data_IF_438669418927
#
_entry.id   IF_438669418927
#
_cell.length_a   1.000
_cell.length_b   1.000
_cell.length_c   1.000
_cell.angle_alpha   90.00
_cell.angle_beta   90.00
_cell.angle_gamma   90.00
#
_symmetry.space_group_name_H-M   'P 1'
#
loop_
_entity.id
_entity.type
_entity.pdbx_description
1 polymer ?
#
# COMPACT_ATOMS: atom_id res chain seq x y z
N UNK A 1 -35.46 18.45 -14.61
CA UNK A 1 -34.41 17.10 -13.99
C UNK A 1 -35.59 16.43 -13.26
N UNK A 2 -35.59 15.67 -12.99
CA UNK A 2 -36.56 14.79 -11.92
C UNK A 2 -35.38 14.16 -11.03
N UNK A 3 -35.69 14.90 -9.77
CA UNK A 3 -35.38 14.97 -8.44
C UNK A 3 -36.23 14.24 -7.26
N UNK A 4 -36.66 12.70 -8.02
CA UNK A 4 -37.39 12.03 -7.72
C UNK A 4 -36.94 10.48 -7.89
N UNK A 5 -36.84 9.86 -6.54
CA UNK A 5 -36.45 8.32 -6.56
C UNK A 5 -37.79 7.71 -6.75
N UNK A 6 -37.58 6.64 -7.40
CA UNK A 6 -38.55 5.73 -7.57
C UNK A 6 -38.18 4.29 -6.82
N UNK A 7 -39.04 3.63 -6.19
CA UNK A 7 -38.71 2.46 -5.40
C UNK A 7 -39.24 1.69 -6.28
N UNK A 8 -38.89 0.15 -5.91
CA UNK A 8 -39.36 -1.19 -6.06
C UNK A 8 -41.05 -1.29 -6.02
N UNK A 9 -41.54 -0.62 -5.08
CA UNK A 9 -43.15 -0.82 -4.64
C UNK A 9 -43.53 0.12 -5.05
N UNK A 10 -43.40 1.24 -6.07
CA UNK A 10 -43.78 2.40 -7.28
C UNK A 10 -43.74 3.47 -6.11
N UNK A 11 -43.32 3.63 -4.87
CA UNK A 11 -43.25 4.91 -3.97
C UNK A 11 -42.52 5.30 -4.76
N UNK A 12 -42.63 7.04 -4.57
CA UNK A 12 -41.94 8.28 -5.20
C UNK A 12 -41.54 9.14 -4.41
N UNK A 13 -39.93 9.08 -3.64
CA UNK A 13 -39.23 9.87 -2.53
C UNK A 13 -38.78 11.08 -3.29
N UNK A 14 -39.58 12.71 -3.24
CA UNK A 14 -38.45 13.77 -3.43
C UNK A 14 -37.12 13.88 -3.03
N UNK A 15 -36.17 14.33 -3.67
CA UNK A 15 -34.87 14.03 -3.19
C UNK A 15 -34.53 15.85 -3.06
N UNK A 16 -34.36 16.26 -1.34
CA UNK A 16 -34.21 17.54 -0.85
C UNK A 16 -33.03 18.30 -1.66
N UNK A 17 -32.78 19.40 -2.24
CA UNK A 17 -31.35 20.45 -2.30
C UNK A 17 -30.14 20.10 -1.15
N UNK A 18 -30.58 19.89 0.14
CA UNK A 18 -29.65 19.13 1.07
C UNK A 18 -28.74 17.82 0.43
N UNK A 19 -29.57 17.07 -0.07
CA UNK A 19 -29.52 15.43 -0.30
C UNK A 19 -28.06 15.68 -1.54
N UNK A 20 -26.78 15.16 -1.20
CA UNK A 20 -25.76 14.77 -2.53
C UNK A 20 -25.79 13.36 -2.32
N UNK A 21 -26.06 12.90 -3.99
CA UNK A 21 -25.67 11.40 -4.23
C UNK A 21 -23.94 11.06 -4.63
N UNK A 22 -23.18 10.16 -4.24
CA UNK A 22 -21.65 10.36 -4.54
C UNK A 22 -21.59 8.76 -4.30
N UNK A 23 -20.98 8.20 -5.71
CA UNK A 23 -20.37 6.98 -6.07
C UNK A 23 -18.85 6.89 -6.31
N UNK A 24 -18.24 5.84 -5.42
CA UNK A 24 -17.07 5.48 -5.57
C UNK A 24 -17.47 4.07 -6.60
N UNK A 25 -16.42 4.42 -8.13
CA UNK A 25 -16.23 3.13 -9.00
C UNK A 25 -15.38 3.40 -9.00
N UNK A 26 -14.86 2.28 -9.92
CA UNK A 26 -13.70 2.40 -10.27
C UNK A 26 -13.16 2.34 -11.96
N UNK A 27 -14.37 2.11 -12.71
CA UNK A 27 -14.31 1.79 -14.10
C UNK A 27 -16.05 2.02 -15.09
N UNK A 28 -16.22 3.14 -15.86
CA UNK A 28 -17.29 3.41 -16.49
C UNK A 28 -17.86 2.42 -17.39
N UNK A 29 -17.22 1.44 -17.81
CA UNK A 29 -16.96 0.21 -18.74
C UNK A 29 -18.60 -0.48 -19.55
N UNK A 30 -19.53 -0.35 -18.38
CA UNK A 30 -20.75 -0.75 -18.60
C UNK A 30 -21.88 0.18 -18.91
N UNK A 31 -21.31 1.41 -18.04
CA UNK A 31 -22.80 2.62 -18.20
C UNK A 31 -22.65 3.01 -19.64
N UNK A 32 -23.48 3.26 -19.99
CA UNK A 32 -24.03 4.51 -21.23
C UNK A 32 -23.54 5.95 -20.67
N UNK A 33 -23.05 6.33 -22.37
CA UNK A 33 -22.94 8.06 -22.10
C UNK A 33 -24.11 8.68 -21.72
N UNK A 34 -25.56 8.35 -21.99
CA UNK A 34 -27.05 9.09 -21.27
C UNK A 34 -26.89 8.89 -20.04
N UNK A 35 -26.48 7.77 -19.24
CA UNK A 35 -26.23 7.62 -17.90
C UNK A 35 -25.43 8.43 -17.23
N UNK A 36 -24.74 8.48 -17.51
CA UNK A 36 -23.34 9.71 -16.65
C UNK A 36 -23.35 10.61 -17.04
N UNK A 37 -23.69 11.14 -18.61
CA UNK A 37 -24.23 12.81 -18.53
C UNK A 37 -24.70 13.49 -17.26
N UNK A 38 -25.61 12.58 -16.77
CA UNK A 38 -26.77 13.79 -15.49
C UNK A 38 -25.60 13.70 -14.25
N UNK A 39 -24.31 13.07 -14.06
CA UNK A 39 -23.68 13.16 -12.82
C UNK A 39 -22.74 13.95 -13.42
N UNK A 40 -21.80 14.76 -12.47
CA UNK A 40 -20.36 15.38 -12.13
C UNK A 40 -19.94 14.23 -12.06
N UNK A 41 -18.91 14.35 -13.07
CA UNK A 41 -17.11 12.85 -13.17
C UNK A 41 -16.34 13.43 -12.30
N UNK A 42 -16.31 13.43 -11.37
CA UNK A 42 -14.39 13.57 -10.89
C UNK A 42 -13.71 12.38 -10.95
N UNK A 43 -12.57 12.73 -11.85
CA UNK A 43 -11.86 12.06 -12.10
C UNK A 43 -10.44 11.39 -11.18
N UNK A 44 -9.94 10.59 -10.43
CA UNK A 44 -8.59 10.73 -9.38
C UNK A 44 -7.80 9.46 -10.02
N UNK A 45 -6.64 10.67 -10.15
CA UNK A 45 -5.31 9.55 -10.48
C UNK A 45 -4.76 9.32 -9.74
N UNK A 46 -4.53 7.66 -9.58
CA UNK A 46 -3.79 6.72 -9.08
C UNK A 46 -2.55 7.32 -8.33
N UNK A 47 -1.54 7.99 -9.33
CA UNK A 47 -0.46 8.41 -8.91
C UNK A 47 -0.08 9.66 -8.40
N UNK A 48 -1.44 10.39 -8.05
CA UNK A 48 -1.88 11.43 -7.61
C UNK A 48 -1.98 11.16 -6.02
N UNK A 49 -2.61 10.30 -5.58
CA UNK A 49 -2.77 9.82 -4.56
C UNK A 49 -1.30 8.84 -3.99
N UNK A 50 -1.25 7.92 -5.05
CA UNK A 50 0.52 7.32 -4.41
C UNK A 50 0.26 6.60 -2.85
N UNK A 51 1.34 5.95 -2.50
CA UNK A 51 1.32 5.19 -1.32
C UNK A 51 2.04 6.41 -0.11
N UNK A 52 2.40 7.51 -0.41
CA UNK A 52 2.53 7.98 0.40
C UNK A 52 1.28 8.71 1.93
N UNK A 53 0.62 9.09 1.25
CA UNK A 53 -0.54 9.48 2.20
C UNK A 53 -1.37 8.48 2.86
N UNK A 54 -1.21 6.96 2.81
CA UNK A 54 -1.66 6.10 3.44
C UNK A 54 -0.69 5.68 4.50
N UNK A 55 0.80 5.71 4.13
CA UNK A 55 1.90 5.53 5.38
C UNK A 55 2.16 7.17 6.07
N UNK A 56 1.89 8.26 5.47
CA UNK A 56 1.82 9.02 6.26
C UNK A 56 0.86 8.89 7.52
N UNK A 57 -0.18 8.89 7.07
CA UNK A 57 -1.86 8.36 8.02
C UNK A 57 -0.81 7.22 9.17
N UNK A 58 -0.34 6.02 8.80
CA UNK A 58 -0.42 5.00 9.68
C UNK A 58 1.50 5.73 10.62
N UNK A 59 1.75 6.09 9.91
CA UNK A 59 3.06 6.60 10.37
C UNK A 59 2.59 7.33 12.37
N UNK A 60 1.92 8.71 11.45
CA UNK A 60 1.07 9.18 12.50
C UNK A 60 0.47 8.77 13.71
N UNK A 61 -0.27 7.28 13.64
CA UNK A 61 -0.29 7.04 14.83
C UNK A 61 0.58 6.25 15.09
N UNK A 62 1.75 6.28 15.63
CA UNK A 62 2.66 5.72 15.98
C UNK A 62 2.87 6.84 17.46
N UNK A 63 2.99 6.69 18.18
CA UNK A 63 3.01 7.33 20.11
C UNK A 63 4.32 7.74 19.95
N UNK A 64 5.51 7.09 19.70
CA UNK A 64 7.00 7.61 19.60
C UNK A 64 7.07 8.21 18.57
N UNK A 65 7.73 10.04 19.25
CA UNK A 65 8.28 10.52 17.80
C UNK A 65 9.87 9.95 17.13
N UNK A 66 10.58 9.28 18.10
CA UNK A 66 11.96 9.10 17.16
C UNK A 66 11.48 8.03 16.38
N UNK A 67 10.62 6.70 16.74
CA UNK A 67 9.99 5.95 15.70
C UNK A 67 9.30 6.39 14.13
N UNK A 68 8.39 7.46 14.82
CA UNK A 68 8.45 8.27 13.42
C UNK A 68 9.37 8.72 12.87
N UNK A 69 10.26 9.29 12.97
CA UNK A 69 11.44 10.28 12.02
C UNK A 69 12.08 8.83 11.26
N UNK A 70 12.67 7.43 12.29
CA UNK A 70 13.38 6.83 11.75
C UNK A 70 12.46 6.16 10.56
N UNK A 71 11.20 5.59 10.83
CA UNK A 71 10.08 4.96 9.51
C UNK A 71 10.00 6.10 8.33
N UNK A 72 9.78 7.69 9.01
CA UNK A 72 9.67 8.14 7.56
C UNK A 72 11.03 8.04 6.79
N UNK A 73 11.65 7.78 7.41
CA UNK A 73 13.62 8.21 6.77
C UNK A 73 13.59 6.43 5.89
N UNK A 74 12.82 5.78 6.53
CA UNK A 74 13.30 4.77 5.84
C UNK A 74 11.84 3.98 4.61
N UNK A 75 11.13 4.62 4.64
CA UNK A 75 10.15 4.49 3.73
C UNK A 75 10.48 5.55 2.35
N UNK A 76 10.98 6.45 2.70
CA UNK A 76 11.69 7.44 1.93
C UNK A 76 12.69 6.72 0.89
N UNK A 77 13.61 6.04 1.66
CA UNK A 77 14.96 5.71 1.12
C UNK A 77 14.10 3.79 0.36
N UNK A 78 13.92 3.24 0.85
CA UNK A 78 13.45 1.73 0.45
C UNK A 78 11.95 1.88 -0.87
N UNK A 79 10.69 2.51 -0.21
CA UNK A 79 9.61 1.88 -1.03
C UNK A 79 9.83 2.74 -2.25
N UNK A 80 9.75 3.76 -2.87
CA UNK A 80 10.42 4.31 -3.85
C UNK A 80 11.03 2.91 -5.21
N UNK A 81 12.10 3.32 -4.62
CA UNK A 81 12.78 1.89 -4.89
C UNK A 81 12.12 0.39 -5.44
N UNK A 82 11.56 -0.27 -4.60
CA UNK A 82 11.35 -0.76 -4.59
C UNK A 82 10.18 -1.41 -5.13
N UNK A 83 9.23 0.13 -5.77
CA UNK A 83 8.20 -0.26 -6.37
C UNK A 83 8.45 0.71 -7.50
N UNK A 84 9.41 0.48 -8.33
CA UNK A 84 10.13 0.99 -9.42
C UNK A 84 10.70 -0.41 -9.63
N UNK A 85 11.74 -1.20 -9.07
CA UNK A 85 11.82 -2.53 -9.57
C UNK A 85 10.65 -3.66 -9.98
N UNK A 86 9.56 -3.42 -8.70
CA UNK A 86 8.55 -4.85 -9.06
C UNK A 86 7.72 -3.54 -10.07
N UNK A 87 7.50 -2.47 -10.94
CA UNK A 87 7.26 -2.18 -11.93
C UNK A 87 7.80 -2.51 -13.31
N UNK A 88 9.03 -2.59 -12.91
CA UNK A 88 9.96 -2.53 -14.70
C UNK A 88 10.93 -3.91 -14.57
N UNK A 89 10.97 -4.75 -13.43
CA UNK A 89 11.51 -5.63 -13.63
C UNK A 89 11.18 -6.93 -13.14
N UNK A 90 10.32 -6.98 -11.92
CA UNK A 90 9.83 -8.29 -11.31
C UNK A 90 8.58 -8.27 -12.01
N UNK A 91 8.20 -9.90 -12.11
CA UNK A 91 7.01 -10.21 -12.09
C UNK A 91 6.25 -10.73 -11.02
N UNK A 92 4.76 -10.20 -10.92
CA UNK A 92 4.34 -11.02 -10.02
C UNK A 92 2.68 -11.94 -10.37
N UNK A 93 2.72 -12.79 -9.69
CA UNK A 93 1.70 -14.08 -10.29
C UNK A 93 0.30 -13.68 -10.22
N UNK A 94 0.07 -12.67 -9.98
CA UNK A 94 -1.43 -11.41 -10.59
C UNK A 94 -0.95 -10.25 -10.29
N UNK A 95 -1.57 -9.03 -10.88
CA UNK A 95 -1.37 -7.79 -11.13
C UNK A 95 -1.63 -7.35 -9.44
N UNK A 96 -1.17 -6.78 -8.57
CA UNK A 96 -1.26 -6.42 -7.60
C UNK A 96 -0.54 -4.79 -7.01
N UNK A 97 -1.83 -4.34 -6.49
CA UNK A 97 -1.39 -2.67 -6.54
C UNK A 97 -0.26 -2.32 -6.09
N UNK A 98 0.40 -1.07 -6.14
CA UNK A 98 1.58 -0.58 -5.57
C UNK A 98 0.77 -0.09 -3.68
N UNK A 99 -0.37 0.21 -3.71
CA UNK A 99 -0.71 0.41 -2.21
C UNK A 99 -1.09 -0.64 -1.61
N UNK A 100 -1.16 -1.77 -2.02
CA UNK A 100 -1.70 -3.17 -1.38
C UNK A 100 -0.67 -3.60 -0.69
N UNK A 101 0.66 -3.71 -2.10
CA UNK A 101 2.17 -4.18 -1.14
C UNK A 101 2.31 -2.90 -0.10
N UNK A 102 2.44 -1.78 -0.03
CA UNK A 102 2.90 -1.04 1.19
C UNK A 102 1.98 -1.30 2.23
N UNK A 103 0.38 -1.26 2.07
CA UNK A 103 -0.17 -1.93 3.34
C UNK A 103 -0.06 -3.13 3.79
N UNK A 104 0.87 -4.16 2.99
CA UNK A 104 0.94 -5.23 3.14
C UNK A 104 2.53 -5.47 4.18
N UNK A 105 3.67 -4.21 4.20
CA UNK A 105 4.57 -3.93 4.33
C UNK A 105 4.76 -3.15 5.75
N UNK A 106 3.56 -1.95 6.10
CA UNK A 106 2.75 -1.35 7.15
C UNK A 106 2.16 -2.60 7.93
N UNK A 107 1.79 -3.30 7.84
CA UNK A 107 0.77 -4.86 8.22
C UNK A 107 1.99 -5.32 9.15
N UNK A 108 2.99 -5.54 8.22
CA UNK A 108 4.34 -6.83 8.36
C UNK A 108 4.89 -6.05 9.56
N UNK A 109 5.04 -4.37 9.83
CA UNK A 109 5.87 -3.84 10.52
C UNK A 109 4.88 -3.57 11.82
N UNK A 110 3.98 -3.57 11.66
CA UNK A 110 2.65 -3.87 13.02
C UNK A 110 2.96 -4.75 13.85
N UNK A 111 2.96 -5.81 13.21
CA UNK A 111 3.43 -7.63 14.00
C UNK A 111 4.68 -7.37 14.46
N UNK A 112 6.15 -6.47 13.80
CA UNK A 112 7.59 -6.84 14.04
C UNK A 112 7.86 -5.76 15.33
N UNK A 113 7.54 -4.21 14.73
CA UNK A 113 7.56 -3.44 15.94
C UNK A 113 7.09 -3.19 17.44
N UNK A 114 6.91 -4.19 17.84
CA UNK A 114 6.49 -4.28 19.36
C UNK A 114 7.84 -3.94 20.16
N UNK A 115 6.79 -3.57 21.41
CA UNK A 115 7.74 -2.84 22.36
C UNK A 115 9.17 -4.14 22.92
N UNK A 116 8.88 -4.96 23.08
CA UNK A 116 9.76 -6.34 22.95
C UNK A 116 10.78 -6.56 21.97
N UNK A 117 10.52 -6.03 20.56
CA UNK A 117 11.23 -6.25 19.99
C UNK A 117 12.17 -4.97 19.51
N UNK A 118 11.63 -3.88 20.07
CA UNK A 118 11.92 -2.33 19.85
C UNK A 118 12.22 -1.86 21.34
N UNK A 119 12.60 -1.92 22.11
CA UNK A 119 12.88 -0.97 23.49
C UNK A 119 12.90 0.53 23.09
N UNK A 120 12.32 1.75 24.03
CA UNK A 120 12.46 2.68 23.58
C UNK A 120 13.49 3.82 23.36
N UNK A 121 15.20 3.37 23.34
CA UNK A 121 15.99 3.47 23.34
C UNK A 121 16.94 2.89 22.38
N UNK A 122 16.04 2.20 21.15
CA UNK A 122 16.55 1.43 20.42
C UNK A 122 17.28 2.07 19.30
N UNK A 123 18.38 1.69 18.42
CA UNK A 123 19.03 2.58 17.90
C UNK A 123 18.20 2.47 16.22
N UNK A 124 18.66 3.28 15.36
CA UNK A 124 18.16 3.20 13.80
C UNK A 124 17.93 2.05 13.21
N UNK A 125 19.75 1.53 13.44
CA UNK A 125 19.93 0.41 12.69
C UNK A 125 19.10 -1.10 12.75
N UNK A 126 18.23 -1.14 14.35
CA UNK A 126 17.55 -2.16 14.60
C UNK A 126 16.19 -1.87 14.08
N UNK A 127 15.43 -0.58 14.00
CA UNK A 127 14.55 -0.45 12.56
C UNK A 127 14.85 -0.83 11.19
N UNK A 128 15.84 -0.18 10.60
CA UNK A 128 16.41 -0.69 9.69
C UNK A 128 16.47 -2.04 9.41
N UNK A 129 16.56 -3.04 10.35
CA UNK A 129 16.85 -4.24 10.19
C UNK A 129 15.53 -5.24 10.09
N UNK A 130 14.22 -4.67 11.22
CA UNK A 130 13.13 -5.04 10.96
C UNK A 130 12.23 -4.60 9.79
N UNK A 131 12.62 -3.45 9.29
CA UNK A 131 12.27 -2.95 7.54
C UNK A 131 12.44 -3.51 6.88
N UNK A 132 13.61 -3.43 6.43
CA UNK A 132 14.33 -4.64 5.19
C UNK A 132 13.89 -5.92 5.00
N UNK A 133 13.34 -6.41 6.32
CA UNK A 133 12.91 -8.10 6.04
C UNK A 133 11.53 -7.70 6.26
N UNK A 134 10.45 -7.29 6.65
CA UNK A 134 9.26 -6.64 6.42
C UNK A 134 8.97 -6.43 4.18
N UNK A 135 9.77 -5.62 4.03
CA UNK A 135 10.27 -5.19 2.32
C UNK A 135 10.49 -6.85 1.65
N UNK A 136 11.13 -7.51 2.25
CA UNK A 136 11.65 -8.51 1.26
C UNK A 136 10.01 -9.35 1.15
N UNK A 137 9.66 -9.63 2.00
CA UNK A 137 8.39 -10.45 2.58
C UNK A 137 7.12 -9.47 1.56
N UNK A 138 7.04 -8.24 1.69
CA UNK A 138 5.61 -7.35 1.19
C UNK A 138 5.73 -7.35 -0.50
N UNK A 139 6.91 -7.09 -0.81
CA UNK A 139 7.03 -7.06 -2.22
C UNK A 139 7.53 -8.54 -3.04
N UNK A 140 8.30 -9.14 -2.05
CA UNK A 140 8.86 -10.54 -2.44
C UNK A 140 7.72 -11.74 -2.53
N UNK A 141 6.72 -11.85 -1.77
CA UNK A 141 6.04 -12.76 -1.32
C UNK A 141 4.97 -13.30 -2.74
N UNK A 142 4.74 -12.03 -3.52
CA UNK A 142 4.00 -12.89 -4.69
C UNK A 142 4.68 -12.78 -5.63
N UNK A 143 5.98 -12.59 -6.07
CA UNK A 143 6.60 -13.15 -7.08
C UNK A 143 6.68 -14.35 -7.29
N UNK A 144 6.68 -14.35 -9.10
CA UNK A 144 6.68 -15.55 -9.74
C UNK A 144 7.44 -16.92 -9.66
N UNK A 145 7.35 -17.83 -9.73
CA UNK A 145 8.29 -19.07 -9.37
C UNK A 145 9.83 -18.71 -9.70
N UNK A 146 9.44 -18.80 -11.04
CA UNK A 146 10.84 -18.56 -11.99
C UNK A 146 11.47 -17.58 -11.49
N UNK A 147 11.66 -16.78 -10.92
CA UNK A 147 12.88 -15.65 -10.52
C UNK A 147 13.48 -15.35 -9.79
N UNK A 148 13.57 -16.39 -8.13
CA UNK A 148 14.42 -16.85 -7.70
C UNK A 148 15.42 -17.25 -7.91
N UNK A 149 15.41 -18.14 -8.97
CA UNK A 149 16.37 -19.23 -9.75
C UNK A 149 17.54 -18.38 -10.36
N UNK A 150 17.36 -17.27 -11.29
CA UNK A 150 18.45 -16.81 -12.06
C UNK A 150 19.16 -15.96 -10.88
N UNK A 151 18.95 -14.98 -10.31
CA UNK A 151 19.46 -13.91 -9.50
C UNK A 151 20.21 -13.85 -7.93
N UNK A 152 19.51 -14.36 -7.30
CA UNK A 152 20.01 -14.89 -6.00
C UNK A 152 21.52 -16.02 -6.22
N UNK A 153 22.35 -16.03 -7.46
CA UNK A 153 23.74 -16.20 -7.85
C UNK A 153 24.67 -15.26 -7.76
N UNK A 154 24.13 -14.21 -7.92
CA UNK A 154 24.83 -12.89 -8.19
C UNK A 154 25.15 -11.77 -6.99
N UNK A 155 24.25 -11.29 -6.42
CA UNK A 155 24.26 -10.36 -5.35
C UNK A 155 23.16 -10.26 -4.10
N UNK A 156 22.94 -11.48 -3.96
CA UNK A 156 22.44 -11.47 -1.86
C UNK A 156 22.72 -12.62 -1.32
N UNK A 157 23.66 -13.54 -1.88
CA UNK A 157 23.90 -14.67 -0.91
C UNK A 157 24.79 -13.98 -0.01
N UNK A 158 25.98 -12.78 0.07
CA UNK A 158 26.54 -12.42 1.00
C UNK A 158 25.57 -11.91 2.52
N UNK A 159 24.83 -11.24 2.08
CA UNK A 159 24.13 -10.50 2.95
C UNK A 159 23.34 -11.72 3.71
N UNK A 160 22.47 -12.70 3.25
CA UNK A 160 21.98 -13.71 4.20
C UNK A 160 22.24 -14.34 5.24
N UNK A 161 23.98 -14.58 4.37
CA UNK A 161 24.77 -16.20 5.17
C UNK A 161 25.02 -15.32 6.53
N UNK A 162 25.18 -14.08 6.31
CA UNK A 162 25.96 -13.74 7.37
C UNK A 162 25.52 -13.70 8.50
N UNK A 163 23.62 -13.42 8.97
CA UNK A 163 23.31 -13.60 9.78
C UNK A 163 23.35 -14.66 10.52
N UNK A 164 22.81 -15.55 9.86
CA UNK A 164 22.67 -17.46 10.24
C UNK A 164 23.63 -17.77 10.54
N UNK A 165 24.82 -17.38 10.13
CA UNK A 165 26.17 -17.87 11.02
C UNK A 165 26.51 -17.28 12.55
N UNK A 166 25.64 -15.90 12.77
CA UNK A 166 26.11 -15.29 13.67
C UNK A 166 25.52 -15.70 15.01
N UNK A 167 24.56 -16.53 15.18
CA UNK A 167 23.59 -17.37 15.75
C UNK A 167 23.61 -18.92 16.05
N UNK A 168 25.16 -19.42 16.00
CA UNK A 168 25.52 -20.55 16.00
C UNK A 168 26.93 -20.26 16.52
#
# INVERSE_FOLDING_TARGET
MNHVLTLASNERVPLTSSMRLVFEISHLRTATPATVSRAGILYVNQQDLGWNPYVASWIDQRKRQTERAHLTILFEKYVPRCLEQMRNTFKTITPIPENSMVQTLCTLLDCLLTPENIPSDSPRELYETYFTFACIWAFGGALCRDQYKYRLRSDMVPVVERHVKSVK
#
